data_IF_617476665622
#
_entry.id   IF_617476665622
#
_cell.length_a   1.000
_cell.length_b   1.000
_cell.length_c   1.000
_cell.angle_alpha   90.00
_cell.angle_beta   90.00
_cell.angle_gamma   90.00
#
_symmetry.space_group_name_H-M   'P 1'
#
loop_
_entity.id
_entity.type
_entity.pdbx_description
1 polymer ?
#
# COMPACT_ATOMS: atom_id res chain seq x y z
N UNK A 1 10.89 18.02 27.54
CA UNK A 1 11.34 18.15 26.48
C UNK A 1 10.73 19.73 25.46
N UNK A 2 12.19 20.10 25.24
CA UNK A 2 11.83 21.36 24.21
C UNK A 2 11.43 20.64 23.18
N UNK A 3 11.00 20.91 22.30
CA UNK A 3 10.40 20.66 21.33
C UNK A 3 11.02 21.94 20.24
N UNK A 4 12.36 22.06 20.06
CA UNK A 4 12.49 23.35 18.86
C UNK A 4 11.91 23.11 17.57
N UNK A 5 11.68 24.13 16.74
CA UNK A 5 11.01 24.63 15.57
C UNK A 5 12.09 23.75 14.06
N UNK A 6 13.27 23.10 14.86
CA UNK A 6 14.17 22.13 13.95
C UNK A 6 13.47 20.77 13.52
N UNK A 7 12.91 20.59 15.01
CA UNK A 7 12.74 18.61 14.82
C UNK A 7 11.66 18.99 13.80
N UNK A 8 10.57 19.60 13.17
CA UNK A 8 9.35 19.09 11.97
C UNK A 8 10.46 19.44 10.74
N UNK A 9 11.36 20.38 10.34
CA UNK A 9 11.58 21.02 8.96
C UNK A 9 12.63 19.27 8.60
N UNK A 10 13.45 18.41 9.43
CA UNK A 10 13.78 17.25 9.41
C UNK A 10 13.14 15.99 8.55
N UNK A 11 11.74 16.45 9.24
CA UNK A 11 10.74 15.19 9.23
C UNK A 11 10.04 15.63 7.37
N UNK A 12 9.97 16.46 7.42
CA UNK A 12 9.08 16.89 5.66
C UNK A 12 9.67 16.23 4.44
N UNK A 13 11.36 15.77 4.12
CA UNK A 13 11.74 15.05 3.44
C UNK A 13 11.12 13.90 3.08
N UNK A 14 11.16 13.19 4.19
CA UNK A 14 10.90 11.84 4.78
C UNK A 14 8.98 12.14 4.76
N UNK A 15 8.39 12.55 4.83
CA UNK A 15 7.28 12.81 4.76
C UNK A 15 6.67 13.01 3.36
N UNK A 16 6.95 13.55 2.94
CA UNK A 16 6.98 14.16 1.51
C UNK A 16 7.39 12.31 0.18
N UNK A 17 8.46 11.79 0.48
CA UNK A 17 8.76 10.38 0.14
C UNK A 17 7.93 9.63 0.38
N UNK A 18 7.52 9.47 1.84
CA UNK A 18 5.74 8.20 1.90
C UNK A 18 4.73 9.04 1.31
N UNK A 19 4.78 9.98 1.07
CA UNK A 19 3.14 10.12 0.22
C UNK A 19 3.26 9.95 -1.22
N UNK A 20 4.32 10.19 -1.71
CA UNK A 20 4.98 9.76 -2.97
C UNK A 20 4.89 8.08 -3.09
N UNK A 21 5.13 7.26 -2.27
CA UNK A 21 5.22 5.98 -2.04
C UNK A 21 3.62 5.16 -2.17
N UNK A 22 3.17 6.59 -1.40
CA UNK A 22 1.81 5.67 -1.13
C UNK A 22 0.54 5.75 -2.52
N UNK A 23 0.89 7.30 -3.31
CA UNK A 23 0.36 7.89 -4.40
C UNK A 23 1.03 7.00 -5.90
N UNK A 24 2.11 6.56 -5.79
CA UNK A 24 2.65 5.23 -6.59
C UNK A 24 1.78 3.85 -6.56
N UNK A 25 1.51 3.23 -5.18
CA UNK A 25 1.26 2.42 -4.97
C UNK A 25 -0.56 2.58 -5.50
N UNK A 26 -1.20 3.35 -4.97
CA UNK A 26 -2.57 3.85 -5.28
C UNK A 26 -2.63 3.77 -6.78
N UNK A 27 -1.96 3.81 -7.90
CA UNK A 27 -1.64 4.32 -8.82
C UNK A 27 -1.81 2.98 -9.90
N UNK A 28 -0.51 2.13 -9.13
CA UNK A 28 -0.29 0.83 -9.65
C UNK A 28 -1.86 -0.20 -9.38
N UNK A 29 -2.19 0.22 -8.16
CA UNK A 29 -3.30 -0.91 -8.01
C UNK A 29 -4.78 -0.26 -8.84
N UNK A 30 -4.82 0.83 -8.91
CA UNK A 30 -5.77 1.44 -9.93
C UNK A 30 -6.11 1.04 -11.24
N UNK A 31 -4.61 1.06 -12.01
CA UNK A 31 -4.33 0.75 -13.19
C UNK A 31 -4.47 -0.80 -13.49
N UNK A 32 -4.52 -1.47 -12.27
CA UNK A 32 -4.73 -3.25 -12.51
C UNK A 32 -5.90 -3.22 -12.40
N UNK A 33 -6.55 -2.80 -12.02
CA UNK A 33 -8.10 -2.15 -11.67
C UNK A 33 -8.57 -1.98 -13.22
N UNK A 34 -8.31 -1.31 -14.44
CA UNK A 34 -8.74 -0.55 -14.89
C UNK A 34 -8.47 -1.62 -15.87
N UNK A 35 -7.41 -2.58 -16.07
CA UNK A 35 -6.46 -3.41 -17.70
C UNK A 35 -7.52 -4.83 -16.98
N UNK A 36 -7.83 -5.07 -15.83
CA UNK A 36 -8.71 -6.09 -15.69
C UNK A 36 -10.34 -6.14 -16.00
N UNK A 37 -10.93 -4.49 -15.54
CA UNK A 37 -11.72 -4.21 -16.11
C UNK A 37 -11.98 -4.91 -17.82
N UNK A 38 -11.37 -3.96 -18.43
CA UNK A 38 -10.96 -3.98 -20.15
C UNK A 38 -11.20 -5.80 -20.22
N UNK A 39 -10.36 -6.56 -19.75
CA UNK A 39 -10.92 -7.59 -19.74
C UNK A 39 -11.55 -8.63 -19.52
N UNK A 40 -12.29 -8.01 -18.80
CA UNK A 40 -14.10 -8.67 -18.14
C UNK A 40 -14.60 -8.03 -19.44
N UNK A 41 -14.55 -6.99 -19.93
CA UNK A 41 -15.70 -6.46 -20.72
C UNK A 41 -15.63 -7.45 -22.33
N UNK A 42 -14.49 -7.83 -22.71
CA UNK A 42 -14.41 -8.98 -23.60
C UNK A 42 -14.96 -10.10 -23.28
N UNK A 43 -14.53 -10.68 -22.03
CA UNK A 43 -14.15 -12.15 -21.95
C UNK A 43 -15.43 -12.76 -20.71
N UNK A 44 -15.74 -12.03 -20.17
CA UNK A 44 -17.08 -12.18 -19.30
C UNK A 44 -16.74 -13.06 -18.12
N UNK A 45 -15.69 -13.22 -17.24
CA UNK A 45 -14.68 -14.29 -16.59
C UNK A 45 -15.45 -14.02 -15.54
N UNK A 46 -15.71 -15.11 -14.56
CA UNK A 46 -16.17 -15.00 -13.24
C UNK A 46 -14.91 -14.80 -12.38
N UNK A 47 -13.62 -15.18 -12.63
CA UNK A 47 -12.34 -15.38 -12.39
C UNK A 47 -12.04 -13.80 -12.36
N UNK A 48 -12.22 -13.19 -13.04
CA UNK A 48 -11.58 -11.66 -13.42
C UNK A 48 -12.63 -10.77 -12.27
N UNK A 49 -13.85 -10.75 -12.64
CA UNK A 49 -14.54 -10.07 -11.52
C UNK A 49 -14.33 -10.35 -9.98
N UNK A 50 -13.26 -12.02 -9.31
CA UNK A 50 -12.98 -12.03 -8.24
C UNK A 50 -11.71 -11.33 -8.06
N UNK A 51 -11.25 -11.23 -9.11
CA UNK A 51 -9.32 -10.61 -8.86
C UNK A 51 -9.79 -8.89 -8.33
N UNK A 52 -11.04 -8.14 -9.37
CA UNK A 52 -11.09 -6.80 -9.24
C UNK A 52 -11.33 -6.36 -7.92
N UNK A 53 -12.70 -7.56 -7.28
CA UNK A 53 -12.92 -7.18 -5.90
C UNK A 53 -12.05 -7.60 -5.09
N UNK A 54 -10.94 -8.37 -4.74
CA UNK A 54 -9.44 -8.28 -4.10
C UNK A 54 -8.77 -6.86 -4.52
N UNK A 55 -8.79 -6.64 -5.55
CA UNK A 55 -8.15 -5.13 -5.61
C UNK A 55 -8.67 -4.37 -4.84
N UNK A 56 -10.06 -4.13 -4.88
CA UNK A 56 -10.78 -2.88 -4.68
C UNK A 56 -10.66 -3.04 -2.94
N UNK A 57 -10.63 -3.87 -2.39
CA UNK A 57 -10.76 -3.96 -1.13
C UNK A 57 -9.09 -3.53 -0.64
N UNK A 58 -7.98 -3.82 -1.34
CA UNK A 58 -6.66 -3.38 -1.01
C UNK A 58 -6.55 -1.84 -1.52
N UNK A 59 -7.55 -1.21 -2.33
CA UNK A 59 -7.36 0.13 -2.33
C UNK A 59 -8.16 0.97 -1.58
N UNK A 60 -9.25 0.51 -0.72
CA UNK A 60 -9.53 1.09 0.01
C UNK A 60 -8.61 0.83 1.62
N UNK A 61 -7.50 0.13 1.95
CA UNK A 61 -6.69 -0.43 3.03
C UNK A 61 -5.68 0.97 2.65
N UNK A 62 -5.24 1.07 0.94
CA UNK A 62 -4.28 2.05 0.59
C UNK A 62 -4.61 3.76 0.53
N UNK A 63 -6.13 3.72 0.37
CA UNK A 63 -6.62 4.84 0.59
C UNK A 63 -6.70 5.71 2.16
N UNK A 64 -7.03 4.60 2.85
CA UNK A 64 -7.36 4.86 4.05
C UNK A 64 -6.28 5.00 5.13
N UNK A 65 -4.73 4.42 4.67
CA UNK A 65 -3.17 4.00 5.49
C UNK A 65 -3.13 5.74 5.02
N UNK A 66 -3.44 6.63 3.72
CA UNK A 66 -2.92 7.61 3.22
C UNK A 66 -3.91 8.79 3.53
N UNK A 67 -5.00 8.37 4.03
CA UNK A 67 -5.95 9.91 4.61
C UNK A 67 -5.24 9.57 6.35
N UNK A 68 -4.82 8.62 6.87
CA UNK A 68 -4.62 8.77 8.44
C UNK A 68 -3.08 9.16 8.17
N UNK A 69 -2.33 8.98 7.34
CA UNK A 69 -1.02 9.57 7.15
C UNK A 69 -0.58 11.17 6.95
N UNK A 70 -1.79 11.53 5.63
CA UNK A 70 -2.30 12.95 5.80
C UNK A 70 -2.45 13.69 6.74
N UNK A 71 -3.26 12.88 7.57
CA UNK A 71 -3.99 13.29 8.82
C UNK A 71 -3.22 14.18 9.73
N UNK A 72 -2.24 12.83 10.08
CA UNK A 72 -1.00 12.79 11.22
C UNK A 72 -0.64 13.87 10.31
N UNK A 73 0.23 14.46 8.94
CA UNK A 73 0.69 15.69 9.04
C UNK A 73 0.39 16.62 8.90
N UNK A 74 -1.24 16.86 8.76
CA UNK A 74 -1.93 18.09 9.25
C UNK A 74 -1.61 18.11 10.60
N UNK A 75 -1.73 17.09 11.45
CA UNK A 75 -1.46 17.42 12.75
C UNK A 75 0.15 18.05 13.24
N UNK A 76 0.47 17.73 12.61
CA UNK A 76 2.09 18.25 13.02
C UNK A 76 2.19 19.33 12.18
N UNK A 77 1.55 19.91 11.16
CA UNK A 77 1.82 21.11 11.15
C UNK A 77 1.04 22.44 11.85
N UNK A 78 -0.15 21.57 12.54
CA UNK A 78 -1.09 22.32 13.40
C UNK A 78 -0.78 22.74 15.08
N UNK A 79 0.20 21.45 15.03
CA UNK A 79 1.10 21.26 16.35
C UNK A 79 2.41 22.52 16.43
N UNK A 80 2.87 22.68 15.16
CA UNK A 80 3.90 24.13 14.50
C UNK A 80 3.19 25.10 14.81
N UNK A 81 1.74 25.35 14.17
CA UNK A 81 1.23 26.67 14.43
C UNK A 81 0.90 26.93 15.62
N UNK A 82 0.21 26.06 17.01
CA UNK A 82 0.01 26.11 18.39
C UNK A 82 0.98 26.70 18.91
N UNK A 83 2.36 25.74 18.50
CA UNK A 83 3.53 26.01 19.19
C UNK A 83 4.14 27.59 19.03
N UNK A 84 4.39 28.12 17.51
CA UNK A 84 4.32 29.71 17.38
C UNK A 84 3.23 30.49 18.11
N UNK A 85 2.13 30.18 18.04
CA UNK A 85 1.47 30.95 18.84
C UNK A 85 1.36 31.36 20.24
N UNK A 86 2.13 30.28 20.67
CA UNK A 86 2.77 30.33 22.46
C UNK A 86 1.54 29.39 23.20
N UNK A 87 1.13 27.96 22.59
CA UNK A 87 -0.34 27.00 22.91
C UNK A 87 0.66 26.29 23.52
N UNK A 88 1.79 25.81 24.01
CA UNK A 88 2.52 24.64 24.36
C UNK A 88 2.02 23.59 24.65
N UNK A 89 0.77 23.72 25.53
CA UNK A 89 0.22 22.25 25.87
C UNK A 89 -0.56 21.93 24.64
N UNK A 90 -1.63 22.28 24.35
CA UNK A 90 -2.38 22.06 23.33
C UNK A 90 -1.16 21.67 21.99
N UNK A 91 -0.34 22.07 21.89
CA UNK A 91 0.34 21.50 20.99
C UNK A 91 1.21 20.26 20.54
N UNK A 92 1.94 20.19 22.46
CA UNK A 92 2.36 19.02 22.65
C UNK A 92 1.07 17.82 22.33
N UNK A 93 0.02 18.20 22.89
CA UNK A 93 -1.25 17.04 22.82
C UNK A 93 -1.52 16.71 21.30
N UNK A 94 -1.37 17.80 20.24
CA UNK A 94 -1.71 17.67 18.96
C UNK A 94 -0.73 16.74 18.36
N UNK A 95 0.39 17.15 18.56
CA UNK A 95 1.64 16.27 18.26
C UNK A 95 1.66 14.90 18.62
N UNK A 96 1.45 14.08 20.29
CA UNK A 96 1.58 12.99 20.53
C UNK A 96 0.60 12.07 19.59
N UNK A 97 -1.04 12.81 19.28
CA UNK A 97 -2.11 12.49 18.87
C UNK A 97 -1.48 12.41 17.12
N UNK A 98 -0.65 13.29 16.61
CA UNK A 98 -0.39 13.06 14.98
C UNK A 98 0.55 12.07 14.91
N UNK A 99 1.65 11.71 15.80
CA UNK A 99 2.67 10.89 15.90
C UNK A 99 1.77 9.09 15.96
N UNK A 100 0.82 8.96 16.88
CA UNK A 100 -0.05 7.78 17.24
C UNK A 100 -0.96 7.71 15.65
N UNK A 101 -1.12 9.05 15.23
CA UNK A 101 -1.99 8.47 13.43
C UNK A 101 -0.77 7.99 12.77
N UNK A 102 0.07 8.46 12.21
CA UNK A 102 1.47 7.95 11.69
C UNK A 102 1.58 6.47 11.90
N UNK A 103 1.53 6.48 13.10
CA UNK A 103 2.07 4.83 13.49
C UNK A 103 0.71 3.95 13.09
N UNK A 104 -0.17 4.57 13.30
CA UNK A 104 -1.34 3.28 12.19
C UNK A 104 -1.23 3.61 11.30
N UNK A 105 -0.95 5.00 10.23
CA UNK A 105 -0.37 4.55 8.92
C UNK A 105 0.20 3.77 8.54
N UNK A 106 1.27 3.51 9.29
CA UNK A 106 2.88 2.78 8.77
C UNK A 106 1.72 1.42 9.01
N UNK A 107 1.17 0.93 10.03
CA UNK A 107 1.20 -0.38 10.30
C UNK A 107 0.16 -0.95 9.68
N UNK A 108 -1.07 0.06 8.78
CA UNK A 108 -1.25 -0.60 7.22
C UNK A 108 -1.07 -0.55 6.17
N UNK A 109 0.06 0.04 6.14
CA UNK A 109 1.15 0.11 5.34
C UNK A 109 1.68 -1.19 5.16
N UNK A 110 2.24 -1.89 6.62
CA UNK A 110 2.82 -3.00 6.34
C UNK A 110 2.20 -4.40 6.17
N UNK A 111 0.81 -3.88 6.69
CA UNK A 111 -0.17 -4.91 5.94
C UNK A 111 -0.85 -4.93 5.27
N UNK A 112 -0.41 -3.98 4.00
CA UNK A 112 -1.42 -4.09 2.71
C UNK A 112 0.28 -4.99 1.77
N UNK A 113 1.58 -4.61 2.68
CA UNK A 113 2.17 -4.86 1.88
C UNK A 113 2.47 -6.72 1.97
N UNK A 114 2.23 -7.04 3.14
CA UNK A 114 1.78 -8.54 3.18
C UNK A 114 1.09 -9.02 2.43
N UNK A 115 -0.69 -8.49 2.43
CA UNK A 115 -1.65 -9.01 1.55
C UNK A 115 -1.19 -8.93 0.19
N UNK A 116 -0.48 -7.70 -0.57
CA UNK A 116 0.18 -7.48 -1.56
C UNK A 116 1.03 -8.53 -2.13
N UNK A 117 2.02 -8.65 -1.54
CA UNK A 117 2.58 -10.02 -1.57
C UNK A 117 2.22 -11.35 -1.80
N UNK A 118 1.52 -11.76 -0.64
CA UNK A 118 0.55 -12.92 -0.27
C UNK A 118 -0.08 -13.13 -1.89
N UNK A 119 -1.19 -12.00 -1.95
CA UNK A 119 -1.89 -11.88 -3.39
C UNK A 119 -1.11 -12.24 -4.77
N UNK A 120 0.28 -12.08 -4.87
CA UNK A 120 1.12 -11.86 -5.98
C UNK A 120 1.50 -13.73 -6.35
N UNK A 121 2.38 -14.14 -4.68
CA UNK A 121 2.75 -15.32 -4.81
C UNK A 121 1.72 -16.40 -5.15
N UNK A 122 0.18 -16.12 -4.99
CA UNK A 122 -0.93 -16.87 -5.57
C UNK A 122 -0.92 -16.90 -6.88
N UNK A 123 -1.17 -15.75 -7.57
CA UNK A 123 -1.28 -15.22 -8.69
C UNK A 123 0.20 -16.23 -9.95
N UNK A 124 1.08 -16.37 -9.17
CA UNK A 124 2.37 -16.67 -9.33
C UNK A 124 2.41 -18.51 -9.87
N UNK A 125 1.83 -18.86 -8.85
CA UNK A 125 1.86 -20.19 -8.43
C UNK A 125 0.53 -20.73 -9.23
N UNK A 126 -0.75 -20.30 -9.34
CA UNK A 126 -1.52 -20.47 -10.42
C UNK A 126 -1.02 -20.39 -11.92
N UNK A 127 -0.41 -19.19 -12.11
CA UNK A 127 0.13 -19.01 -13.62
C UNK A 127 1.40 -20.90 -13.63
N UNK A 128 1.59 -20.90 -13.00
CA UNK A 128 2.62 -22.30 -12.61
C UNK A 128 1.95 -23.44 -13.39
N UNK A 129 0.54 -23.77 -12.24
CA UNK A 129 -0.17 -24.79 -12.14
C UNK A 129 -0.74 -25.08 -13.83
N UNK A 130 -1.18 -23.90 -14.24
CA UNK A 130 -1.78 -23.64 -16.18
C UNK A 130 -0.79 -24.16 -16.94
N UNK A 131 0.45 -23.70 -16.82
CA UNK A 131 1.31 -24.28 -17.75
C UNK A 131 1.46 -25.65 -17.59
N UNK A 132 2.18 -26.15 -16.01
CA UNK A 132 2.34 -27.74 -16.18
C UNK A 132 1.19 -28.18 -16.65
N UNK A 133 -0.63 -27.84 -16.46
CA UNK A 133 -1.39 -28.70 -17.19
C UNK A 133 -1.31 -28.67 -18.44
N UNK A 134 -1.12 -27.71 -19.22
CA UNK A 134 -1.05 -27.13 -20.54
C UNK A 134 0.18 -28.07 -21.21
N UNK A 135 1.78 -28.72 -20.37
CA UNK A 135 2.18 -29.03 -21.06
C UNK A 135 1.98 -30.36 -20.85
N UNK A 136 1.16 -30.81 -19.97
CA UNK A 136 0.93 -32.80 -19.24
C UNK A 136 0.11 -33.00 -20.51
N UNK A 137 -1.02 -31.98 -20.85
CA UNK A 137 -1.98 -31.86 -21.89
C UNK A 137 -0.82 -32.23 -23.43
N UNK A 138 -0.11 -31.58 -23.33
CA UNK A 138 0.74 -31.79 -24.61
C UNK A 138 1.53 -32.73 -24.70
N UNK A 139 2.16 -33.61 -23.80
CA UNK A 139 3.04 -34.53 -23.76
C UNK A 139 4.80 -34.12 -23.83
N UNK A 140 4.46 -32.65 -22.66
CA UNK A 140 5.91 -31.86 -23.01
C UNK A 140 6.36 -32.35 -21.62
N UNK A 141 7.77 -32.32 -21.24
CA UNK A 141 8.30 -32.36 -20.04
C UNK A 141 7.84 -31.41 -19.29
N UNK A 142 7.50 -31.56 -17.96
CA UNK A 142 7.90 -30.56 -16.95
C UNK A 142 8.49 -29.58 -16.80
N UNK A 143 8.04 -28.19 -16.27
CA UNK A 143 8.83 -26.93 -15.84
C UNK A 143 9.79 -27.59 -14.99
N UNK A 144 11.24 -27.78 -15.31
CA UNK A 144 12.24 -27.61 -14.29
C UNK A 144 12.38 -26.92 -13.25
N UNK A 145 11.90 -26.65 -11.84
CA UNK A 145 11.99 -25.66 -11.21
C UNK A 145 13.14 -25.12 -11.14
N UNK A 146 13.73 -23.62 -11.27
CA UNK A 146 15.27 -23.06 -11.09
C UNK A 146 15.26 -23.06 -9.62
N UNK A 147 14.82 -23.84 -8.40
CA UNK A 147 15.12 -23.54 -6.86
C UNK A 147 15.35 -25.52 -6.59
N UNK A 148 15.38 -26.12 -7.74
CA UNK A 148 16.00 -27.72 -7.77
C UNK A 148 17.04 -27.41 -8.22
N UNK A 149 18.09 -27.24 -8.60
CA UNK A 149 19.32 -26.76 -9.17
C UNK A 149 20.65 -26.67 -8.40
N UNK A 150 20.27 -26.20 -7.15
CA UNK A 150 21.18 -26.13 -6.18
C UNK A 150 21.24 -26.93 -4.54
#
# INVERSE_FOLDING_TARGET
MEITLTTPALLFPALSLLLLAYTNRFMALANRVRTLKSQYQTTHSSHLMLQIQNLRQRLVIVRNMQAVGIASMFGCVLCMFLLFAGFVQAGQFIFGASLLALLVSLAMSLREIQISGDALNIELNDMENDEERRREAANLSPLQNPDETE
#
